data_IF_943243414200
#
_entry.id   IF_943243414200
#
_cell.length_a   1.000
_cell.length_b   1.000
_cell.length_c   1.000
_cell.angle_alpha   90.00
_cell.angle_beta   90.00
_cell.angle_gamma   90.00
#
_symmetry.space_group_name_H-M   'P 1'
#
loop_
_entity.id
_entity.type
_entity.pdbx_description
1 polymer ?
#
# COMPACT_ATOMS: atom_id res chain seq x y z
N UNK A 1 7.35 16.93 0.88
CA UNK A 1 7.11 16.55 -0.09
C UNK A 1 5.72 15.22 -0.25
N UNK A 2 4.54 15.47 0.48
CA UNK A 2 3.21 14.82 0.71
C UNK A 2 2.90 14.32 -0.73
N UNK A 3 2.47 12.68 -1.36
CA UNK A 3 1.69 12.42 -2.12
C UNK A 3 0.30 13.37 -2.00
N UNK A 4 0.05 14.75 -3.41
CA UNK A 4 -1.18 15.22 -3.31
C UNK A 4 -2.36 14.35 -3.36
N UNK A 5 -3.53 14.63 -2.50
CA UNK A 5 -4.80 13.56 -2.71
C UNK A 5 -4.89 13.68 -4.02
N UNK A 6 -5.40 12.46 -4.59
CA UNK A 6 -5.57 12.72 -5.77
C UNK A 6 -5.89 11.24 -6.84
N UNK A 7 -7.25 10.98 -7.95
CA UNK A 7 -7.15 9.77 -8.02
C UNK A 7 -5.97 8.96 -8.94
N UNK A 8 -6.03 7.87 -8.83
CA UNK A 8 -4.35 6.77 -9.59
C UNK A 8 -4.96 5.64 -9.98
N UNK A 9 -4.54 4.79 -10.43
CA UNK A 9 -5.04 3.41 -10.70
C UNK A 9 -3.94 2.78 -9.63
N UNK A 10 -3.92 1.80 -9.16
CA UNK A 10 -3.10 0.92 -8.47
C UNK A 10 -3.73 -0.31 -8.34
N UNK A 11 -2.65 -1.58 -8.46
CA UNK A 11 -2.86 -2.89 -8.59
C UNK A 11 -2.41 -3.60 -7.39
N UNK A 12 -3.21 -4.38 -6.91
CA UNK A 12 -2.85 -5.03 -5.67
C UNK A 12 -3.07 -6.82 -5.88
N UNK A 13 -2.00 -7.49 -5.67
CA UNK A 13 -2.35 -9.19 -5.44
C UNK A 13 -2.02 -9.65 -4.34
N UNK A 14 -3.24 -10.11 -3.90
CA UNK A 14 -2.83 -10.90 -2.77
C UNK A 14 -2.83 -12.06 -2.87
N UNK A 15 -1.93 -12.83 -2.58
CA UNK A 15 -1.87 -14.54 -2.94
C UNK A 15 -2.40 -15.34 -1.58
N UNK A 16 -2.80 -16.76 -2.22
CA UNK A 16 -3.12 -17.33 -0.96
C UNK A 16 -2.34 -17.96 0.09
N UNK A 17 -1.21 -17.41 -0.21
CA UNK A 17 0.35 -17.72 0.55
C UNK A 17 0.50 -16.73 1.77
N UNK A 18 -0.63 -15.68 1.31
CA UNK A 18 -0.53 -14.79 2.80
C UNK A 18 0.45 -13.39 1.97
N UNK A 19 0.97 -13.63 0.84
CA UNK A 19 1.86 -12.19 0.05
C UNK A 19 1.08 -11.67 -0.01
N UNK A 20 1.24 -9.58 -0.66
CA UNK A 20 0.75 -8.48 -0.54
C UNK A 20 1.45 -8.15 -1.33
N UNK A 21 1.46 -8.06 -2.77
CA UNK A 21 2.23 -7.28 -4.07
C UNK A 21 1.34 -6.04 -4.82
N UNK A 22 2.04 -5.04 -4.55
CA UNK A 22 1.39 -3.81 -5.05
C UNK A 22 2.27 -3.47 -6.77
N UNK A 23 1.85 -3.81 -7.79
CA UNK A 23 2.25 -4.16 -9.04
C UNK A 23 2.01 -3.18 -10.17
N UNK A 24 1.09 -1.92 -9.81
CA UNK A 24 0.88 -0.77 -10.72
C UNK A 24 0.41 0.62 -9.36
N UNK A 25 0.82 1.70 -10.06
CA UNK A 25 0.62 3.25 -8.87
C UNK A 25 1.70 2.44 -7.89
N UNK A 26 2.90 1.89 -7.80
CA UNK A 26 4.07 1.87 -7.06
C UNK A 26 4.83 0.63 -7.50
N UNK A 27 6.04 0.20 -6.86
CA UNK A 27 6.19 -0.64 -6.77
C UNK A 27 6.06 -1.73 -5.34
N UNK A 28 5.89 -2.46 -4.31
CA UNK A 28 5.95 -2.97 -3.38
C UNK A 28 5.91 -4.16 -3.37
N UNK A 29 6.28 -5.23 -1.37
CA UNK A 29 5.94 -6.47 -1.22
C UNK A 29 5.80 -6.50 0.31
N UNK A 30 5.13 -7.43 0.58
CA UNK A 30 4.55 -7.75 1.76
C UNK A 30 4.02 -8.81 2.28
N UNK A 31 2.86 -8.70 3.38
CA UNK A 31 2.23 -9.71 3.55
C UNK A 31 0.46 -9.26 3.66
N UNK A 32 -0.18 -10.42 4.04
CA UNK A 32 -1.77 -9.91 3.50
C UNK A 32 -2.13 -10.97 5.18
N UNK A 33 -3.27 -10.67 5.76
CA UNK A 33 -4.23 -12.16 6.69
C UNK A 33 -5.20 -11.23 6.36
N UNK A 34 -6.52 -12.77 6.10
CA UNK A 34 -7.89 -12.67 6.11
C UNK A 34 -8.19 -12.42 7.45
N UNK A 35 -9.01 -11.62 7.70
CA UNK A 35 -10.35 -10.77 8.67
C UNK A 35 -11.64 -11.43 8.91
N UNK A 36 -11.81 -12.81 7.55
CA UNK A 36 -13.37 -12.67 7.50
C UNK A 36 -13.26 -12.61 6.13
N UNK A 37 -14.40 -12.93 5.28
CA UNK A 37 -15.42 -12.55 4.31
C UNK A 37 -15.16 -11.45 3.91
N UNK A 38 -14.44 -10.94 2.67
CA UNK A 38 -14.11 -9.36 2.58
C UNK A 38 -13.67 -8.58 3.34
N UNK A 39 -12.45 -8.96 4.15
CA UNK A 39 -11.78 -8.06 5.08
C UNK A 39 -10.42 -8.39 5.29
N UNK A 40 -9.79 -7.54 5.39
CA UNK A 40 -8.47 -8.64 5.48
C UNK A 40 -7.08 -7.16 5.57
N UNK A 41 -6.33 -7.68 6.40
CA UNK A 41 -5.10 -6.40 6.67
C UNK A 41 -3.86 -6.88 6.00
N UNK A 42 -3.44 -6.18 5.45
CA UNK A 42 -2.28 -6.20 5.03
C UNK A 42 -1.15 -4.98 5.21
N UNK A 43 0.33 -5.67 5.24
CA UNK A 43 1.14 -4.57 5.21
C UNK A 43 2.24 -4.60 4.18
N UNK A 44 2.53 -3.44 3.68
CA UNK A 44 3.42 -3.58 2.66
C UNK A 44 4.63 -2.36 2.59
N UNK A 45 5.71 -2.77 1.68
CA UNK A 45 6.77 -2.18 2.01
C UNK A 45 7.01 -1.60 0.07
N UNK A 46 6.93 -0.05 0.50
CA UNK A 46 7.48 0.16 -0.97
C UNK A 46 8.97 1.24 -0.61
N UNK A 47 9.72 0.85 -1.78
CA UNK A 47 10.90 1.37 -2.05
C UNK A 47 10.90 2.82 -2.60
N UNK A 48 11.72 4.09 -1.60
CA UNK A 48 11.11 5.43 -2.64
C UNK A 48 12.95 5.62 -3.51
N UNK A 49 13.11 5.57 -4.93
CA UNK A 49 14.06 5.90 -5.42
C UNK A 49 13.96 7.08 -5.53
N UNK A 50 15.40 7.40 -5.82
CA UNK A 50 15.45 8.96 -6.56
C UNK A 50 15.93 9.05 -8.15
N UNK A 51 16.21 9.85 -8.13
CA UNK A 51 15.86 10.09 -10.20
C UNK A 51 17.28 8.95 -10.72
N UNK A 52 18.12 8.90 -9.56
CA UNK A 52 19.34 8.14 -10.41
C UNK A 52 18.67 6.30 -10.03
N UNK A 53 17.39 6.42 -9.88
CA UNK A 53 17.37 4.94 -9.54
C UNK A 53 17.90 4.54 -7.97
N UNK A 54 18.45 4.87 -7.06
CA UNK A 54 19.07 5.04 -6.06
C UNK A 54 18.05 5.19 -5.17
N UNK A 55 18.34 4.16 -4.29
CA UNK A 55 16.96 3.89 -2.80
C UNK A 55 17.46 4.96 -1.66
N UNK A 56 16.30 5.63 -1.50
CA UNK A 56 16.60 7.36 -1.01
C UNK A 56 15.89 6.84 0.27
N UNK A 57 15.24 5.96 0.28
CA UNK A 57 13.88 5.56 1.49
C UNK A 57 13.19 4.32 1.72
N UNK A 58 12.19 4.62 2.13
CA UNK A 58 11.28 3.56 1.99
C UNK A 58 10.04 3.76 2.73
N UNK A 59 8.44 3.58 2.27
CA UNK A 59 7.77 3.64 2.85
C UNK A 59 6.78 1.69 3.33
N UNK A 60 6.45 2.03 4.57
CA UNK A 60 6.00 1.06 5.07
C UNK A 60 4.60 0.98 5.37
N UNK A 61 3.47 0.49 4.40
CA UNK A 61 1.91 0.91 4.49
C UNK A 61 1.49 -0.27 5.33
N UNK A 62 0.55 -0.02 6.32
CA UNK A 62 0.01 -1.14 7.30
C UNK A 62 -1.75 -0.59 7.01
N UNK A 63 -2.64 -1.29 6.64
CA UNK A 63 -3.93 -1.23 5.98
C UNK A 63 -4.94 -2.03 6.27
N UNK A 64 -6.18 -2.02 7.30
CA UNK A 64 -7.49 -2.29 7.37
C UNK A 64 -8.25 -2.24 5.97
N UNK A 65 -8.76 -3.53 5.50
CA UNK A 65 -9.26 -3.22 4.21
C UNK A 65 -10.81 -4.00 4.46
N UNK A 66 -11.64 -3.35 3.08
CA UNK A 66 -12.64 -4.35 2.92
C UNK A 66 -13.02 -4.17 1.48
N UNK A 67 -13.19 -4.97 0.96
CA UNK A 67 -13.63 -5.61 -0.45
C UNK A 67 -14.77 -6.18 -0.33
N UNK A 68 -16.08 -5.53 -1.22
CA UNK A 68 -17.24 -6.14 -1.44
C UNK A 68 -17.86 -5.83 -2.79
N UNK A 69 -18.01 -7.16 -3.11
CA UNK A 69 -18.14 -7.09 -5.05
C UNK A 69 -17.24 -6.16 -5.52
N UNK A 70 -17.40 -5.02 -6.18
CA UNK A 70 -16.44 -3.92 -7.00
C UNK A 70 -15.77 -3.12 -6.39
N UNK A 71 -16.64 -2.99 -4.75
CA UNK A 71 -15.40 -1.73 -3.84
C UNK A 71 -15.17 -2.31 -3.05
N UNK A 72 -14.02 -1.33 -2.84
CA UNK A 72 -12.49 -1.22 -1.87
C UNK A 72 -12.61 -0.52 -0.82
N UNK A 73 -13.01 -1.07 0.09
CA UNK A 73 -11.91 0.75 0.76
C UNK A 73 -10.98 0.04 1.98
N UNK A 74 -10.04 0.80 2.36
CA UNK A 74 -9.21 0.84 3.40
C UNK A 74 -8.86 2.09 3.95
N UNK A 75 -8.19 1.64 5.54
CA UNK A 75 -7.68 2.72 6.01
C UNK A 75 -6.46 2.15 7.24
N UNK A 76 -5.76 2.61 7.48
CA UNK A 76 -4.33 2.48 8.10
C UNK A 76 -3.62 3.72 8.12
N UNK A 77 -2.20 3.71 8.19
CA UNK A 77 -1.11 4.31 8.44
C UNK A 77 0.26 3.97 7.56
N UNK A 78 0.54 4.69 6.57
CA UNK A 78 2.32 4.88 6.25
C UNK A 78 2.73 6.06 6.89
N UNK A 79 3.99 4.87 7.14
CA UNK A 79 5.61 5.41 8.05
C UNK A 79 6.50 5.44 6.55
N UNK A 80 7.15 6.29 6.64
CA UNK A 80 8.18 6.67 5.68
C UNK A 80 9.23 7.06 6.08
N UNK A 81 10.52 6.22 5.63
CA UNK A 81 11.66 6.22 5.67
C UNK A 81 12.45 6.94 5.89
N UNK A 82 13.85 7.30 5.81
CA UNK A 82 15.21 7.87 5.29
C UNK A 82 15.89 6.88 4.67
N UNK A 83 17.12 6.93 4.15
CA UNK A 83 17.58 5.91 3.76
C UNK A 83 18.30 5.20 4.35
N UNK A 84 18.81 5.94 5.60
CA UNK A 84 19.35 5.58 6.85
C UNK A 84 18.38 4.59 8.37
N UNK A 85 17.26 4.47 7.61
CA UNK A 85 16.42 3.80 8.65
C UNK A 85 15.65 4.95 9.54
N UNK A 86 15.66 5.92 9.26
CA UNK A 86 15.22 7.13 10.69
C UNK A 86 13.38 7.48 9.88
N UNK A 87 12.33 7.12 10.81
CA UNK A 87 11.32 7.66 10.41
C UNK A 87 11.10 9.26 9.84
N UNK A 88 10.79 9.65 8.78
CA UNK A 88 11.01 10.90 8.93
C UNK A 88 9.18 11.13 8.48
N UNK A 89 8.34 10.75 8.71
CA UNK A 89 6.62 11.31 8.77
C UNK A 89 6.01 9.92 8.91
N UNK A 90 5.15 10.14 9.39
CA UNK A 90 3.63 9.10 10.22
C UNK A 90 2.50 9.87 9.10
N UNK A 91 1.79 9.18 8.11
CA UNK A 91 0.65 10.07 7.44
C UNK A 91 -0.86 8.74 7.77
N UNK A 92 -2.12 9.08 8.59
CA UNK A 92 -2.73 8.59 8.08
C UNK A 92 -3.41 8.55 6.76
N UNK A 93 -4.12 7.42 5.98
CA UNK A 93 -4.36 7.12 4.96
C UNK A 93 -5.73 6.47 4.92
N UNK A 94 -6.51 7.14 3.90
CA UNK A 94 -7.95 6.53 3.47
C UNK A 94 -7.59 5.51 2.04
N UNK A 95 -8.44 5.01 1.72
CA UNK A 95 -8.46 4.67 0.27
C UNK A 95 -10.06 4.14 -0.10
N UNK A 96 -10.58 4.71 -0.72
CA UNK A 96 -11.57 4.19 -1.81
C UNK A 96 -11.61 4.25 -3.16
N UNK A 97 -12.01 3.29 -3.43
CA UNK A 97 -11.71 2.61 -4.83
C UNK A 97 -12.70 1.85 -5.44
N UNK A 98 -12.91 1.73 -7.00
CA UNK A 98 -13.74 0.84 -7.68
C UNK A 98 -12.79 -0.20 -8.65
N UNK A 99 -12.98 -1.23 -8.14
CA UNK A 99 -12.43 -2.84 -9.27
C UNK A 99 -12.94 -2.22 -10.65
N UNK A 100 -11.87 -2.22 -11.50
CA UNK A 100 -11.89 -1.73 -12.62
C UNK A 100 -11.33 -3.02 -13.99
N UNK A 101 -12.25 -4.01 -13.45
CA UNK A 101 -11.44 -5.73 -14.20
C UNK A 101 -11.07 -6.18 -13.73
N UNK A 102 -10.62 -7.58 -13.77
CA UNK A 102 -10.03 -8.64 -13.72
C UNK A 102 -9.29 -9.25 -14.23
#
# INVERSE_FOLDING_TARGET
>A
MSRPGGDSIGSFRFTARGHALLTAGGVGAGRWSSLGPGSFLFRITEPVVDDRGACAGWVDVEQHASQQGRSFTSRGTSRVYDAAGRLARTVPVEIHATRVES
#
